data_IF_086629649334
#
_entry.id   IF_086629649334
#
_cell.length_a   1.000
_cell.length_b   1.000
_cell.length_c   1.000
_cell.angle_alpha   90.00
_cell.angle_beta   90.00
_cell.angle_gamma   90.00
#
_symmetry.space_group_name_H-M   'P 1'
#
loop_
_entity.id
_entity.type
_entity.pdbx_description
1 polymer ?
#
# COMPACT_ATOMS: atom_id res chain seq x y z
N UNK A 1 -4.11 -26.09 17.13
CA UNK A 1 -3.93 -25.68 15.75
C UNK A 1 -3.31 -24.25 15.80
N UNK A 2 -4.11 -23.15 16.30
CA UNK A 2 -3.72 -22.03 15.80
C UNK A 2 -2.36 -21.60 17.18
N UNK A 3 -2.09 -22.21 18.36
CA UNK A 3 -0.51 -22.36 19.09
C UNK A 3 0.27 -23.27 18.38
N UNK A 4 0.26 -24.40 17.59
CA UNK A 4 0.90 -24.77 17.09
C UNK A 4 1.23 -23.95 15.44
N UNK A 5 0.51 -23.05 14.89
CA UNK A 5 0.61 -22.37 13.52
C UNK A 5 1.34 -20.91 14.12
N UNK A 6 1.12 -19.93 15.21
CA UNK A 6 1.96 -19.29 15.75
C UNK A 6 3.05 -19.85 16.51
N UNK A 7 3.59 -20.83 17.13
CA UNK A 7 4.94 -21.36 17.29
C UNK A 7 5.89 -21.44 15.46
N UNK A 8 5.41 -22.00 14.85
CA UNK A 8 5.73 -22.28 13.76
C UNK A 8 6.05 -20.95 13.16
N UNK A 9 5.61 -20.07 12.94
CA UNK A 9 5.67 -18.60 12.48
C UNK A 9 6.65 -18.06 13.37
N UNK A 10 6.99 -17.95 14.64
CA UNK A 10 7.87 -17.44 15.40
C UNK A 10 8.79 -17.93 15.47
N UNK A 11 9.02 -19.56 15.09
CA UNK A 11 10.32 -20.29 14.61
C UNK A 11 11.49 -19.20 13.36
N UNK A 12 10.33 -19.35 12.28
CA UNK A 12 10.49 -18.68 10.94
C UNK A 12 11.40 -17.60 11.39
N UNK A 13 10.73 -16.16 12.31
CA UNK A 13 10.76 -15.17 12.48
C UNK A 13 11.92 -14.89 12.97
N UNK A 14 12.61 -15.89 14.04
CA UNK A 14 13.71 -15.88 14.69
C UNK A 14 14.90 -16.32 14.01
N UNK A 15 14.61 -17.65 13.17
CA UNK A 15 15.83 -17.99 12.41
C UNK A 15 15.99 -16.97 11.07
N UNK A 16 15.42 -16.59 10.54
CA UNK A 16 15.66 -15.59 9.22
C UNK A 16 15.15 -13.89 10.09
N UNK A 17 15.89 -13.54 10.70
CA UNK A 17 15.53 -11.66 11.08
C UNK A 17 16.15 -11.05 10.01
N UNK A 18 16.26 -11.15 8.71
CA UNK A 18 16.55 -10.17 7.45
C UNK A 18 14.83 -10.41 6.99
N UNK A 19 13.89 -10.78 7.15
CA UNK A 19 12.73 -10.88 6.71
C UNK A 19 11.85 -9.05 6.83
N UNK A 20 12.54 -8.89 8.05
CA UNK A 20 11.87 -7.56 8.93
C UNK A 20 12.70 -6.12 7.79
N UNK A 21 13.99 -6.64 7.20
CA UNK A 21 14.83 -5.73 6.59
C UNK A 21 14.18 -5.86 5.19
N UNK A 22 13.74 -7.06 4.93
CA UNK A 22 13.50 -6.98 3.16
C UNK A 22 11.96 -6.56 3.06
N UNK A 23 11.15 -6.64 4.44
CA UNK A 23 9.57 -6.16 3.94
C UNK A 23 9.75 -4.59 4.19
N UNK A 24 10.43 -3.91 4.92
CA UNK A 24 10.80 -2.92 5.14
C UNK A 24 11.45 -1.94 3.96
N UNK A 25 12.30 -2.58 3.02
CA UNK A 25 12.92 -2.23 1.71
C UNK A 25 11.01 -2.45 0.70
N UNK A 26 11.11 -3.02 0.73
CA UNK A 26 9.76 -3.32 -0.31
C UNK A 26 8.51 -2.65 0.01
N UNK A 27 8.22 -2.27 0.99
CA UNK A 27 7.21 -1.15 1.57
C UNK A 27 8.04 0.30 1.28
N UNK A 28 9.03 0.91 1.33
CA UNK A 28 9.89 2.21 0.83
C UNK A 28 9.82 2.00 -0.41
N UNK A 29 9.97 1.29 -1.33
CA UNK A 29 9.90 0.80 -2.78
C UNK A 29 8.77 1.08 -3.12
N UNK A 30 7.52 0.79 -2.70
CA UNK A 30 6.28 0.74 -2.98
C UNK A 30 5.46 2.82 -3.14
N UNK A 31 5.75 2.67 -1.61
CA UNK A 31 4.67 3.60 -0.96
C UNK A 31 5.46 5.02 -1.46
N UNK A 32 6.96 5.33 -1.73
CA UNK A 32 7.92 6.16 -2.38
C UNK A 32 7.30 6.20 -3.96
N UNK A 33 7.69 4.79 -4.75
CA UNK A 33 7.27 4.92 -6.18
C UNK A 33 5.67 5.73 -6.14
N UNK A 34 4.90 5.28 -5.56
CA UNK A 34 3.56 5.94 -5.54
C UNK A 34 3.30 7.35 -5.19
N UNK A 35 4.33 8.08 -4.16
CA UNK A 35 4.32 9.57 -3.42
C UNK A 35 5.16 9.77 -5.37
N UNK A 36 6.12 9.42 -5.43
CA UNK A 36 6.82 9.90 -6.72
C UNK A 36 5.84 10.24 -8.19
N UNK A 37 4.85 8.68 -8.14
CA UNK A 37 3.63 9.11 -9.37
C UNK A 37 2.83 10.06 -9.13
N UNK A 38 2.02 10.10 -7.99
CA UNK A 38 1.31 11.30 -7.76
C UNK A 38 2.05 12.34 -7.60
N UNK A 39 3.07 12.69 -7.31
CA UNK A 39 3.85 14.21 -7.58
C UNK A 39 3.92 14.66 -9.14
N UNK A 40 4.35 13.87 -9.49
CA UNK A 40 4.22 13.56 -11.38
C UNK A 40 3.41 13.91 -12.09
N UNK A 41 2.33 13.46 -11.10
CA UNK A 41 1.15 13.51 -12.40
C UNK A 41 0.06 14.61 -11.58
N UNK A 42 0.52 15.70 -10.80
CA UNK A 42 0.13 16.68 -10.07
C UNK A 42 -0.86 16.50 -9.30
N UNK A 43 -1.05 14.88 -9.18
CA UNK A 43 -2.42 14.25 -7.68
C UNK A 43 -2.15 14.86 -6.62
N UNK A 44 -2.78 15.52 -6.06
CA UNK A 44 -2.71 16.31 -4.77
C UNK A 44 -3.20 15.56 -3.47
N UNK A 45 -3.58 13.78 -3.79
CA UNK A 45 -3.36 13.11 -3.00
C UNK A 45 -2.17 12.51 -1.42
N UNK A 46 -2.53 12.49 -0.20
CA UNK A 46 -1.60 12.29 0.70
C UNK A 46 -1.06 10.44 0.69
N UNK A 47 0.15 10.15 0.94
CA UNK A 47 0.29 8.53 1.09
C UNK A 47 0.95 8.67 2.86
N UNK A 48 0.20 7.81 3.36
CA UNK A 48 1.13 7.38 4.92
C UNK A 48 1.59 6.22 4.69
N UNK A 49 2.63 6.07 4.71
CA UNK A 49 3.02 4.69 5.11
C UNK A 49 4.47 4.10 6.19
N UNK A 50 4.54 3.47 7.12
CA UNK A 50 5.32 2.91 7.85
C UNK A 50 5.99 1.65 7.28
N UNK A 51 6.92 1.58 7.57
CA UNK A 51 7.84 0.18 6.86
C UNK A 51 7.08 -0.37 5.87
N UNK A 52 6.12 -1.69 6.05
CA UNK A 52 5.37 -2.70 5.06
C UNK A 52 3.96 -2.31 5.21
N UNK A 53 3.66 -0.92 5.63
CA UNK A 53 2.14 -0.63 5.91
C UNK A 53 2.01 0.76 5.36
N UNK A 54 0.99 0.89 5.10
CA UNK A 54 0.53 2.35 3.61
C UNK A 54 -0.90 2.11 3.47
N UNK A 55 -1.26 3.37 3.23
CA UNK A 55 -2.50 3.96 2.51
C UNK A 55 -2.06 5.17 2.04
N UNK A 56 -2.97 5.27 0.70
CA UNK A 56 -3.38 6.58 -0.30
C UNK A 56 -4.45 7.63 0.10
N UNK A 57 -4.33 8.56 0.84
CA UNK A 57 -5.65 8.91 1.20
C UNK A 57 -5.93 10.23 0.25
N UNK A 58 -7.57 9.99 -0.24
CA UNK A 58 -7.64 10.31 -1.47
C UNK A 58 -8.21 11.66 -1.14
N UNK A 59 -7.47 12.70 -0.77
CA UNK A 59 -7.45 14.26 -0.29
C UNK A 59 -5.98 15.10 -0.08
N UNK A 60 -6.86 16.24 -0.40
CA UNK A 60 -5.66 17.09 -0.71
C UNK A 60 -4.64 17.49 0.72
N UNK A 61 -5.53 17.26 1.92
CA UNK A 61 -5.12 17.57 3.41
C UNK A 61 -4.40 16.53 4.09
N UNK A 62 -3.58 16.77 4.85
CA UNK A 62 -2.59 16.37 5.57
C UNK A 62 -2.95 15.82 6.51
N UNK A 63 -2.95 14.32 6.68
CA UNK A 63 -3.88 13.24 6.80
C UNK A 63 -3.24 13.09 8.29
N UNK A 64 -3.48 13.36 9.37
CA UNK A 64 -3.02 13.09 10.75
C UNK A 64 -3.68 12.40 12.16
N UNK A 65 -4.69 12.37 11.34
CA UNK A 65 -5.67 11.89 12.69
C UNK A 65 -7.44 11.66 11.53
N UNK A 66 -8.33 10.74 12.33
CA UNK A 66 -9.40 10.69 11.25
C UNK A 66 -10.10 11.78 11.52
N UNK A 67 -10.12 12.42 11.67
CA UNK A 67 -10.75 13.68 11.64
C UNK A 67 -10.47 14.10 9.68
N UNK A 68 -8.95 14.17 9.65
CA UNK A 68 -8.25 14.39 8.60
C UNK A 68 -8.56 13.26 7.50
N UNK A 69 -8.22 11.99 7.89
CA UNK A 69 -8.74 11.09 7.05
C UNK A 69 -9.60 11.20 7.03
N UNK A 70 -11.34 11.45 7.45
CA UNK A 70 -12.71 11.39 6.67
C UNK A 70 -12.88 12.69 6.09
N UNK A 71 -11.33 13.60 5.07
CA UNK A 71 -11.84 14.19 4.35
C UNK A 71 -11.72 13.38 3.12
N UNK A 72 -11.38 12.70 3.33
CA UNK A 72 -11.06 11.62 1.60
C UNK A 72 -12.25 11.11 0.73
N UNK A 73 -12.10 11.60 -0.74
CA UNK A 73 -13.08 11.39 -1.60
C UNK A 73 -13.08 9.74 -1.59
N UNK A 74 -14.05 9.21 -1.20
CA UNK A 74 -14.52 7.48 -0.84
C UNK A 74 -14.88 6.95 -2.17
N UNK A 75 -15.74 8.23 -2.68
CA UNK A 75 -16.05 7.83 -4.39
C UNK A 75 -14.60 7.16 -5.47
N UNK A 76 -14.03 8.29 -5.29
CA UNK A 76 -12.83 8.53 -6.15
C UNK A 76 -11.87 7.03 -5.83
N UNK A 77 -11.55 6.78 -4.18
CA UNK A 77 -10.88 5.63 -4.20
C UNK A 77 -12.10 4.48 -4.36
N UNK A 78 -13.26 4.41 -4.34
CA UNK A 78 -13.81 3.21 -4.74
C UNK A 78 -13.86 3.02 -6.06
N UNK A 79 -13.53 3.94 -7.51
CA UNK A 79 -12.83 3.94 -8.78
C UNK A 79 -11.71 3.29 -8.86
N UNK A 80 -10.50 4.34 -8.17
CA UNK A 80 -9.02 3.37 -8.38
C UNK A 80 -8.81 1.77 -7.43
N UNK A 81 -9.84 1.64 -6.56
CA UNK A 81 -10.02 -0.04 -6.19
C UNK A 81 -10.45 -1.00 -6.93
N UNK A 82 -11.97 -0.26 -7.53
CA UNK A 82 -12.16 -1.47 -9.00
C UNK A 82 -11.29 -1.73 -10.21
N UNK A 83 -10.10 -0.22 -10.07
CA UNK A 83 -9.42 -0.73 -11.42
C UNK A 83 -8.38 -1.39 -11.13
N UNK A 84 -7.89 -0.95 -9.70
CA UNK A 84 -6.53 -2.40 -9.71
C UNK A 84 -7.18 -3.61 -9.47
N UNK A 85 -8.31 -4.01 -8.83
CA UNK A 85 -8.57 -5.09 -8.89
C UNK A 85 -8.89 -5.76 -10.17
N UNK A 86 -9.65 -4.87 -11.37
CA UNK A 86 -9.99 -5.62 -12.43
C UNK A 86 -8.31 -5.89 -13.20
N UNK A 87 -7.11 -5.14 -12.75
CA UNK A 87 -5.63 -5.58 -13.38
C UNK A 87 -5.17 -6.53 -12.66
N UNK A 88 -5.90 -7.24 -11.70
CA UNK A 88 -5.08 -8.09 -11.05
C UNK A 88 -4.41 -8.11 -9.24
N UNK A 89 -5.18 -6.32 -8.77
CA UNK A 89 -3.87 -6.07 -7.93
C UNK A 89 -5.41 -6.07 -6.78
N UNK A 90 -5.31 -6.39 -6.15
CA UNK A 90 -6.54 -6.29 -4.66
C UNK A 90 -5.53 -5.66 -4.06
N UNK A 91 -6.46 -4.15 -3.77
CA UNK A 91 -6.23 -3.79 -2.09
C UNK A 91 -7.49 -3.65 -1.18
N UNK A 92 -7.02 -2.84 0.10
CA UNK A 92 -8.19 -3.27 0.68
C UNK A 92 -9.10 -2.30 0.22
N UNK A 93 -10.34 -2.76 0.73
CA UNK A 93 -11.48 -2.62 -0.15
C UNK A 93 -12.07 -0.86 0.43
N UNK A 94 -11.58 -0.59 1.68
CA UNK A 94 -11.98 0.66 2.18
C UNK A 94 -10.83 1.37 2.27
N UNK A 95 -11.15 3.22 1.83
CA UNK A 95 -10.35 3.83 1.91
C UNK A 95 -9.46 3.95 3.55
N UNK A 96 -10.22 3.82 4.24
CA UNK A 96 -9.51 3.80 6.06
C UNK A 96 -9.26 2.33 6.52
N UNK A 97 -8.73 1.48 5.53
CA UNK A 97 -7.88 0.52 5.12
C UNK A 97 -6.38 0.56 5.04
N UNK A 98 -5.16 0.38 5.73
CA UNK A 98 -3.99 -0.21 4.87
C UNK A 98 -3.95 -1.15 4.77
N UNK A 99 -3.19 -1.05 3.68
CA UNK A 99 -2.48 -2.05 2.84
C UNK A 99 -0.88 -2.51 3.53
N UNK A 100 -0.69 -3.76 3.62
CA UNK A 100 -0.13 -4.58 4.20
C UNK A 100 0.95 -5.52 2.67
N UNK A 101 2.32 -5.25 2.72
CA UNK A 101 2.93 -6.01 1.90
C UNK A 101 3.50 -6.98 3.09
N UNK A 102 3.98 -8.24 2.35
CA UNK A 102 4.75 -9.60 3.08
C UNK A 102 5.92 -9.63 1.94
N UNK A 103 7.08 -10.61 2.87
CA UNK A 103 7.96 -11.17 2.21
C UNK A 103 7.34 -11.68 1.19
N UNK A 104 6.50 -12.30 0.69
CA UNK A 104 6.06 -13.38 -0.17
C UNK A 104 5.77 -12.44 -1.39
N UNK A 105 5.47 -11.38 -1.39
CA UNK A 105 5.52 -10.04 -3.02
C UNK A 105 6.70 -10.32 -3.23
N UNK A 106 7.03 -10.35 -4.41
CA UNK A 106 8.32 -10.24 -5.28
C UNK A 106 8.20 -8.86 -5.82
N UNK A 107 9.64 -8.52 -6.42
CA UNK A 107 9.91 -7.38 -7.05
C UNK A 107 9.16 -7.44 -8.29
N UNK A 108 8.78 -8.20 -9.22
CA UNK A 108 7.67 -8.21 -10.17
C UNK A 108 6.44 -7.51 -9.79
N UNK A 109 5.69 -8.32 -8.54
CA UNK A 109 4.31 -7.78 -8.63
C UNK A 109 4.24 -6.18 -7.85
N UNK A 110 5.43 -6.08 -7.25
CA UNK A 110 5.39 -4.70 -6.78
C UNK A 110 5.72 -3.41 -8.09
N UNK A 111 6.26 -4.06 -8.76
CA UNK A 111 7.26 -3.25 -10.28
C UNK A 111 5.36 -2.72 -11.52
N UNK A 112 4.56 -3.93 -11.39
CA UNK A 112 3.00 -4.46 -12.08
C UNK A 112 2.08 -3.21 -11.19
N UNK A 113 2.10 -3.49 -9.75
CA UNK A 113 1.66 -2.15 -8.75
C UNK A 113 1.87 -0.96 -9.06
N UNK A 114 3.36 -0.64 -9.20
CA UNK A 114 3.15 0.73 -9.81
C UNK A 114 3.16 1.06 -10.91
N UNK A 115 3.39 -0.01 -11.74
CA UNK A 115 3.04 0.57 -13.66
C UNK A 115 1.44 0.81 -13.29
N UNK A 116 0.39 -0.13 -12.78
CA UNK A 116 -0.76 0.11 -12.36
C UNK A 116 -1.44 1.44 -11.80
N UNK A 117 -0.65 1.50 -10.87
CA UNK A 117 -0.92 3.26 -10.21
C UNK A 117 -0.77 4.58 -11.79
N UNK A 118 -0.04 4.50 -12.19
CA UNK A 118 1.01 5.03 -12.89
C UNK A 118 0.13 5.40 -13.90
N UNK A 119 -0.48 4.11 -15.12
CA UNK A 119 -1.43 4.55 -15.96
C UNK A 119 -2.73 4.73 -15.00
N UNK A 120 -3.23 4.29 -13.92
CA UNK A 120 -4.97 4.85 -13.52
C UNK A 120 -4.47 6.41 -13.21
N UNK A 121 -3.52 7.23 -12.97
CA UNK A 121 -3.36 8.72 -12.42
C UNK A 121 -2.75 9.65 -13.91
N UNK A 122 -2.40 9.21 -14.83
CA UNK A 122 -2.11 9.57 -15.94
C UNK A 122 -3.58 9.90 -16.86
N UNK A 123 -4.69 9.73 -16.54
CA UNK A 123 -5.55 9.67 -17.04
C UNK A 123 -6.60 10.09 -16.24
N UNK A 124 -6.11 10.65 -14.59
CA UNK A 124 -6.88 11.55 -13.87
C UNK A 124 -7.54 12.83 -14.35
#
# INVERSE_FOLDING_TARGET
VAMAAGLAQLKLLWEDQDVYTRIYRKGEYLFEGIQKILKENEVPYQVNYTASLGCIFFTSEKVTDYTSAKTADTKAFAEYFKYMLNHGVHLAPSQFEAMFLSDAHTQEELDLTLELVEQYFKTW
#
